data_IF_744361248912
#
_entry.id   IF_744361248912
#
_cell.length_a   1.000
_cell.length_b   1.000
_cell.length_c   1.000
_cell.angle_alpha   90.00
_cell.angle_beta   90.00
_cell.angle_gamma   90.00
#
_symmetry.space_group_name_H-M   'P 1'
#
loop_
_entity.id
_entity.type
_entity.pdbx_description
1 polymer ?
#
# COMPACT_ATOMS: atom_id res chain seq x y z
N UNK A 1 -7.69 0.34 -5.27
CA UNK A 1 -7.08 1.50 -5.62
C UNK A 1 -7.72 2.33 -6.50
N UNK A 2 -8.23 2.63 -7.17
CA UNK A 2 -9.21 3.50 -7.72
C UNK A 2 -10.18 4.18 -7.19
N UNK A 3 -10.55 3.52 -6.23
CA UNK A 3 -11.99 4.05 -5.62
C UNK A 3 -11.45 5.15 -4.38
N UNK A 4 -10.44 4.94 -4.61
CA UNK A 4 -9.82 6.33 -3.11
C UNK A 4 -8.60 6.94 -4.14
N UNK A 5 -7.90 6.44 -4.85
CA UNK A 5 -7.41 6.97 -5.14
C UNK A 5 -7.92 7.22 -7.19
N UNK A 6 -8.41 8.40 -7.24
CA UNK A 6 -8.97 8.43 -8.75
C UNK A 6 -7.65 8.95 -9.64
N UNK A 7 -7.75 8.27 -10.88
CA UNK A 7 -7.26 8.67 -11.99
C UNK A 7 -6.39 10.31 -11.84
N UNK A 8 -7.75 11.16 -11.93
CA UNK A 8 -7.28 12.50 -11.79
C UNK A 8 -6.41 13.02 -10.55
N UNK A 9 -6.49 12.01 -9.70
CA UNK A 9 -5.67 12.65 -8.50
C UNK A 9 -4.55 12.15 -8.31
N UNK A 10 -4.61 11.16 -8.89
CA UNK A 10 -3.39 10.26 -9.46
C UNK A 10 -1.79 11.15 -10.55
N UNK A 11 -2.95 12.01 -11.37
CA UNK A 11 -1.80 12.66 -12.58
C UNK A 11 -1.70 14.26 -11.90
N UNK A 12 -2.50 14.43 -10.21
CA UNK A 12 -1.95 15.92 -10.00
C UNK A 12 0.01 15.84 -9.68
N UNK A 13 0.32 16.85 -10.09
CA UNK A 13 1.81 17.15 -9.81
C UNK A 13 2.08 16.77 -8.73
N UNK A 14 1.11 17.86 -7.58
CA UNK A 14 1.46 17.93 -6.15
C UNK A 14 1.39 16.76 -5.16
N UNK A 15 0.24 15.74 -5.53
CA UNK A 15 0.22 14.98 -4.89
C UNK A 15 1.47 13.22 -5.54
N UNK A 16 2.01 13.91 -6.95
CA UNK A 16 3.34 13.60 -7.40
C UNK A 16 4.23 13.13 -6.37
N UNK A 17 4.32 14.59 -6.26
CA UNK A 17 5.85 15.29 -5.44
C UNK A 17 5.58 15.04 -4.48
N UNK A 18 4.23 14.98 -3.54
CA UNK A 18 4.12 14.32 -2.33
C UNK A 18 4.28 12.95 -1.95
N UNK A 19 3.76 11.93 -2.72
CA UNK A 19 4.29 10.71 -2.66
C UNK A 19 6.04 10.02 -2.84
N UNK A 20 6.54 10.99 -3.43
CA UNK A 20 7.95 10.87 -3.84
C UNK A 20 8.67 11.05 -2.34
N UNK A 21 7.98 12.27 -1.52
CA UNK A 21 8.37 12.55 -0.69
C UNK A 21 8.34 11.60 0.34
N UNK A 22 6.82 11.30 1.51
CA UNK A 22 6.75 11.11 1.89
C UNK A 22 6.61 8.95 1.66
N UNK A 23 6.61 8.73 0.77
CA UNK A 23 6.75 7.24 0.74
C UNK A 23 8.25 6.92 0.27
N UNK A 24 8.86 6.42 0.62
CA UNK A 24 10.23 5.48 0.50
C UNK A 24 10.04 4.56 -0.98
N UNK A 25 9.25 3.98 -1.45
CA UNK A 25 8.45 3.14 -2.77
C UNK A 25 8.24 4.25 -3.74
N UNK A 26 7.93 5.68 -3.12
CA UNK A 26 7.39 6.57 -4.08
C UNK A 26 6.43 6.58 -5.07
N UNK A 27 5.58 5.27 -5.24
CA UNK A 27 4.18 5.20 -5.32
C UNK A 27 3.23 4.84 -4.60
N UNK A 28 1.79 4.68 -4.95
CA UNK A 28 0.31 3.63 -4.69
C UNK A 28 1.03 1.92 -4.52
N UNK A 29 0.61 1.37 -3.61
CA UNK A 29 0.89 0.01 -3.76
C UNK A 29 -0.31 -0.43 -5.18
N UNK A 30 -0.23 -1.16 -5.91
CA UNK A 30 -1.13 -2.00 -7.07
C UNK A 30 -2.00 -2.97 -6.72
N UNK A 31 -3.43 -2.97 -6.79
CA UNK A 31 -4.39 -3.60 -6.25
C UNK A 31 -3.60 -4.99 -6.24
N UNK A 32 -2.83 -5.47 -7.28
CA UNK A 32 -2.59 -7.12 -6.90
C UNK A 32 -1.36 -7.59 -5.80
N UNK A 33 -0.78 -6.78 -5.72
CA UNK A 33 0.04 -6.00 -4.12
C UNK A 33 -0.80 -6.39 -2.91
N UNK A 34 -1.64 -5.55 -2.59
CA UNK A 34 -2.92 -5.43 -2.27
C UNK A 34 -3.55 -7.18 -2.06
N UNK A 35 -4.20 -7.26 -2.40
CA UNK A 35 -4.41 -9.18 -2.58
C UNK A 35 -3.38 -9.64 -2.40
N UNK A 36 -2.27 -9.77 -3.11
CA UNK A 36 -1.39 -10.95 -2.25
C UNK A 36 -1.14 -10.39 -0.68
N UNK A 37 -1.22 -9.77 -0.20
CA UNK A 37 -1.03 -9.77 0.90
C UNK A 37 -2.19 -10.20 1.92
N UNK A 38 -3.28 -9.78 1.19
CA UNK A 38 -4.59 -10.59 1.93
C UNK A 38 -4.60 -11.84 1.91
N UNK A 39 -4.25 -12.22 0.89
CA UNK A 39 -4.30 -14.07 0.36
C UNK A 39 -3.17 -14.33 1.29
N UNK A 40 -1.96 -13.95 1.54
CA UNK A 40 -0.78 -14.48 2.40
C UNK A 40 -1.21 -14.32 3.89
N UNK A 41 -2.11 -13.50 4.54
CA UNK A 41 -2.76 -13.43 5.72
C UNK A 41 -3.71 -13.91 5.82
N UNK A 42 -4.61 -14.68 4.63
CA UNK A 42 -5.57 -15.29 5.27
C UNK A 42 -4.98 -16.61 4.90
N UNK A 43 -4.17 -17.39 4.94
CA UNK A 43 -3.41 -18.56 4.17
C UNK A 43 -2.44 -19.09 5.60
N UNK A 44 -2.13 -20.42 5.36
CA UNK A 44 -1.55 -21.26 6.40
C UNK A 44 -0.12 -20.73 6.53
N UNK A 45 0.77 -20.22 5.72
CA UNK A 45 1.73 -19.72 5.84
C UNK A 45 2.27 -18.29 6.70
N UNK A 46 0.62 -18.20 7.42
CA UNK A 46 0.80 -16.15 8.10
C UNK A 46 0.34 -16.99 9.85
N UNK A 47 0.34 -18.52 9.87
CA UNK A 47 -0.42 -18.89 11.12
C UNK A 47 0.27 -17.94 12.34
N UNK A 48 1.76 -17.90 12.48
CA UNK A 48 2.44 -17.37 13.79
C UNK A 48 1.85 -15.42 13.50
N UNK A 49 1.35 -14.93 12.82
CA UNK A 49 0.80 -13.47 12.57
C UNK A 49 -0.06 -12.63 13.83
N UNK A 50 -0.66 -13.87 14.11
CA UNK A 50 -1.82 -13.38 14.74
C UNK A 50 -2.01 -12.12 15.69
N UNK A 51 -3.27 -11.25 15.89
CA UNK A 51 -2.80 -9.83 16.85
C UNK A 51 -1.94 -8.74 16.14
N UNK A 52 -1.07 -9.23 14.80
CA UNK A 52 -0.36 -8.07 14.57
C UNK A 52 -0.90 -6.76 14.19
N UNK A 53 -0.03 -5.80 14.14
CA UNK A 53 -1.01 -4.44 12.80
C UNK A 53 0.62 -4.12 12.31
N UNK A 54 0.18 -4.79 10.61
CA UNK A 54 1.41 -4.80 9.68
C UNK A 54 1.24 -3.41 8.56
N UNK A 55 1.96 -2.53 9.09
CA UNK A 55 1.70 -1.80 7.99
C UNK A 55 1.64 -1.71 6.37
N UNK A 56 0.96 -2.14 5.84
CA UNK A 56 1.43 -1.71 4.34
C UNK A 56 1.29 -0.58 3.65
N UNK A 57 2.43 0.25 3.90
CA UNK A 57 2.23 1.75 3.37
C UNK A 57 3.52 1.81 2.59
N UNK A 58 4.21 0.80 2.13
CA UNK A 58 5.11 1.44 1.11
C UNK A 58 6.34 2.00 2.16
N UNK A 59 6.65 2.10 3.35
CA UNK A 59 7.67 2.98 3.78
C UNK A 59 7.14 3.90 4.75
N UNK A 60 6.08 4.58 4.50
CA UNK A 60 5.52 5.93 4.59
C UNK A 60 5.40 5.35 6.28
N UNK A 61 5.46 4.25 6.84
CA UNK A 61 5.34 4.37 8.44
C UNK A 61 5.93 3.14 8.37
N UNK A 62 6.86 3.70 9.68
CA UNK A 62 7.87 2.54 10.14
C UNK A 62 7.73 2.32 11.56
#
# INVERSE_FOLDING_TARGET
SNVYYPKSLQENPKFQANLKREVPLGRLARPEEDTAFALFLASHDSDFFVGQVIPFAGGWVS
#
